data_IF_740515602669
#
_entry.id   IF_740515602669
#
_cell.length_a   1.000
_cell.length_b   1.000
_cell.length_c   1.000
_cell.angle_alpha   90.00
_cell.angle_beta   90.00
_cell.angle_gamma   90.00
#
_symmetry.space_group_name_H-M   'P 1'
#
loop_
_entity.id
_entity.type
_entity.pdbx_description
1 polymer ?
#
# COMPACT_ATOMS: atom_id res chain seq x y z
N UNK A 1 -4.03 30.93 -2.11
CA UNK A 1 -4.24 30.00 -1.17
C UNK A 1 -5.69 29.59 -1.30
N UNK A 2 -6.02 28.67 -2.12
CA UNK A 2 -7.26 28.15 -2.60
C UNK A 2 -8.09 27.89 -0.90
N UNK A 3 -9.60 27.94 -0.96
CA UNK A 3 -10.13 27.79 0.16
C UNK A 3 -10.17 26.48 0.10
N UNK A 4 -10.13 25.81 1.83
CA UNK A 4 -9.72 24.33 1.76
C UNK A 4 -11.17 23.76 1.91
N UNK A 5 -11.99 24.51 1.22
CA UNK A 5 -13.46 24.03 1.78
C UNK A 5 -14.39 23.32 0.61
N UNK A 6 -14.81 22.08 0.71
CA UNK A 6 -15.09 21.26 -0.66
C UNK A 6 -14.11 20.73 -1.41
N UNK A 7 -12.75 20.20 -1.34
CA UNK A 7 -12.21 20.10 -2.28
C UNK A 7 -12.34 18.60 -3.24
N UNK A 8 -12.56 17.88 -1.80
CA UNK A 8 -12.86 15.98 -2.49
C UNK A 8 -14.07 15.57 -1.31
N UNK A 9 -14.25 14.28 -1.71
CA UNK A 9 -15.09 13.27 -0.78
C UNK A 9 -14.18 12.31 -0.72
N UNK A 10 -14.46 11.49 0.13
CA UNK A 10 -13.96 9.78 0.39
C UNK A 10 -15.44 9.05 0.25
N UNK A 11 -15.09 8.45 -0.68
CA UNK A 11 -16.32 7.06 -0.45
C UNK A 11 -15.54 6.35 0.33
N UNK A 12 -16.27 5.44 0.81
CA UNK A 12 -16.16 3.82 1.65
C UNK A 12 -16.15 3.07 0.60
N UNK A 13 -15.23 2.06 0.40
CA UNK A 13 -15.48 1.20 -0.73
C UNK A 13 -15.83 -0.08 -0.23
N UNK A 14 -14.54 -1.06 0.76
CA UNK A 14 -14.39 -2.34 1.46
C UNK A 14 -13.79 -1.81 2.31
N UNK A 15 -13.62 -3.14 2.73
CA UNK A 15 -12.44 -3.83 3.89
C UNK A 15 -12.04 -4.64 3.21
N UNK A 16 -10.18 -4.66 3.28
CA UNK A 16 -9.52 -5.53 2.92
C UNK A 16 -8.53 -6.51 4.26
N UNK A 17 -8.51 -7.74 3.97
CA UNK A 17 -7.33 -8.12 4.88
C UNK A 17 -6.07 -7.65 4.00
N UNK A 18 -5.20 -7.05 4.81
CA UNK A 18 -3.85 -6.91 4.14
C UNK A 18 -2.60 -7.63 5.37
N UNK A 19 -1.68 -7.80 4.58
CA UNK A 19 -0.64 -8.16 5.59
C UNK A 19 0.23 -7.14 5.35
N UNK A 20 0.79 -6.35 6.64
CA UNK A 20 1.47 -5.14 6.54
C UNK A 20 3.08 -5.04 6.52
N UNK A 21 4.10 -4.51 6.11
CA UNK A 21 5.78 -4.41 6.78
C UNK A 21 5.84 -3.76 7.74
N UNK A 22 6.17 -4.21 8.94
CA UNK A 22 7.17 -2.99 9.73
C UNK A 22 7.77 -2.23 9.27
N UNK A 23 7.30 -0.61 10.16
CA UNK A 23 7.90 0.25 9.64
C UNK A 23 9.72 0.45 10.08
N UNK A 24 10.25 -0.19 10.72
CA UNK A 24 11.62 -0.50 11.15
C UNK A 24 11.95 -2.18 9.91
N UNK A 25 12.26 -1.40 8.60
CA UNK A 25 12.96 -2.82 7.97
C UNK A 25 13.43 -2.32 6.99
N UNK A 26 15.14 -2.33 6.58
CA UNK A 26 16.21 -2.14 5.58
C UNK A 26 16.01 -2.98 4.11
N UNK A 27 16.98 -3.06 3.25
CA UNK A 27 17.25 -4.13 2.07
C UNK A 27 17.51 -5.14 2.32
N UNK A 28 18.04 -5.34 3.57
CA UNK A 28 18.73 -6.55 4.00
C UNK A 28 17.51 -7.28 4.05
N UNK A 29 16.04 -7.38 4.20
CA UNK A 29 14.62 -7.65 4.42
C UNK A 29 14.78 -8.72 3.13
N UNK A 30 14.95 -7.53 1.93
CA UNK A 30 14.29 -8.38 0.80
C UNK A 30 15.10 -9.95 0.68
N UNK A 31 16.15 -9.88 0.85
CA UNK A 31 17.26 -10.94 -0.20
C UNK A 31 16.69 -12.26 1.50
N UNK A 32 16.71 -11.41 2.47
CA UNK A 32 15.66 -12.92 3.72
C UNK A 32 14.91 -13.20 3.23
N UNK A 33 13.70 -12.70 2.83
CA UNK A 33 12.29 -12.40 2.13
C UNK A 33 12.47 -13.83 1.19
N UNK A 34 13.18 -13.55 0.37
CA UNK A 34 13.17 -14.33 -1.19
C UNK A 34 13.82 -15.59 -0.83
N UNK A 35 15.36 -15.54 -0.12
CA UNK A 35 15.70 -16.87 0.85
C UNK A 35 14.55 -17.97 1.66
N UNK A 36 14.19 -17.17 2.66
CA UNK A 36 12.93 -17.99 2.83
C UNK A 36 12.13 -18.31 2.44
N UNK A 37 11.29 -17.53 1.32
CA UNK A 37 10.42 -17.87 1.17
C UNK A 37 10.39 -18.79 -0.06
N UNK A 38 11.56 -18.48 -0.98
CA UNK A 38 12.28 -19.58 -1.60
C UNK A 38 12.11 -21.01 -1.81
N UNK A 39 12.20 -21.38 -0.52
CA UNK A 39 11.99 -22.98 -0.04
C UNK A 39 11.09 -23.29 -0.10
N UNK A 40 9.59 -23.15 -0.18
CA UNK A 40 8.03 -23.13 -0.80
C UNK A 40 7.71 -23.13 -1.43
N UNK A 41 8.61 -23.00 -2.80
CA UNK A 41 8.11 -22.81 -4.31
C UNK A 41 8.37 -24.40 -5.38
N UNK A 42 7.01 -24.69 -5.29
CA UNK A 42 7.02 -26.15 -5.94
C UNK A 42 6.81 -26.08 -7.31
N UNK A 43 6.71 -24.74 -8.21
CA UNK A 43 6.56 -24.27 -9.57
C UNK A 43 6.77 -23.38 -9.67
N UNK A 44 7.38 -22.97 -11.48
CA UNK A 44 7.67 -22.23 -12.09
C UNK A 44 6.58 -20.88 -11.99
N UNK A 45 5.01 -21.06 -11.70
CA UNK A 45 4.28 -20.34 -11.10
C UNK A 45 4.37 -19.50 -10.13
N UNK A 46 4.29 -20.33 -9.08
CA UNK A 46 4.52 -19.71 -7.98
C UNK A 46 6.25 -19.05 -7.48
N UNK A 47 7.40 -18.90 -8.29
CA UNK A 47 8.53 -18.52 -8.49
C UNK A 47 8.09 -17.26 -9.26
N UNK A 48 7.52 -17.13 -10.46
CA UNK A 48 7.15 -15.69 -11.12
C UNK A 48 6.22 -15.04 -9.95
N UNK A 49 5.09 -15.35 -9.18
CA UNK A 49 3.95 -14.66 -8.00
C UNK A 49 5.18 -14.26 -7.45
N UNK A 50 6.05 -15.02 -6.37
CA UNK A 50 6.96 -14.65 -5.25
C UNK A 50 8.21 -13.12 -6.54
N UNK A 51 8.62 -13.03 -7.51
CA UNK A 51 9.50 -12.22 -7.64
C UNK A 51 8.23 -11.21 -8.00
N UNK A 52 7.55 -11.15 -8.64
CA UNK A 52 6.22 -10.37 -8.10
C UNK A 52 5.76 -9.16 -6.98
N UNK A 53 6.00 -10.04 -6.20
CA UNK A 53 5.70 -9.82 -4.84
C UNK A 53 6.96 -9.19 -4.66
N UNK A 54 8.54 -9.77 -4.29
CA UNK A 54 9.89 -8.71 -4.39
C UNK A 54 9.76 -7.43 -4.94
N UNK A 55 9.40 -7.86 -6.15
CA UNK A 55 9.60 -6.43 -7.05
C UNK A 55 8.80 -4.90 -6.39
N UNK A 56 7.32 -5.12 -5.92
CA UNK A 56 6.90 -4.62 -5.54
C UNK A 56 7.42 -3.70 -4.08
N UNK A 57 7.77 -4.88 -3.48
CA UNK A 57 8.20 -3.95 -1.98
C UNK A 57 9.69 -3.78 -2.06
N UNK A 58 10.44 -3.86 -3.37
CA UNK A 58 11.63 -3.19 -3.93
C UNK A 58 11.34 -1.95 -4.23
N UNK A 59 10.23 -1.67 -5.15
CA UNK A 59 9.98 -0.37 -5.15
C UNK A 59 9.38 0.51 -4.41
N UNK A 60 8.52 -0.12 -3.20
CA UNK A 60 7.89 0.28 -2.06
C UNK A 60 9.13 1.26 -1.43
N UNK A 61 10.32 0.41 -1.39
CA UNK A 61 11.26 0.48 0.08
C UNK A 61 12.30 1.41 -0.78
N UNK A 62 12.35 1.68 -2.31
CA UNK A 62 12.93 2.81 -2.87
C UNK A 62 12.25 3.83 -3.41
N UNK A 63 10.60 4.17 -3.04
CA UNK A 63 10.12 5.61 -2.95
C UNK A 63 10.72 6.49 -2.34
N UNK A 64 10.90 7.24 -3.18
CA UNK A 64 10.29 8.84 -2.53
C UNK A 64 8.83 8.96 -1.76
N UNK A 65 8.49 9.72 -1.06
CA UNK A 65 7.64 9.72 -0.57
C UNK A 65 6.60 10.38 -1.15
N UNK A 66 6.94 11.73 -1.96
CA UNK A 66 6.40 12.79 -2.85
C UNK A 66 5.29 12.02 -3.16
N UNK A 67 3.86 12.58 -3.29
CA UNK A 67 2.86 11.93 -4.25
C UNK A 67 2.66 10.03 -3.96
N UNK A 68 3.04 9.44 -3.36
CA UNK A 68 2.96 7.81 -3.16
C UNK A 68 2.19 7.61 -1.81
N UNK A 69 1.68 8.48 -1.06
CA UNK A 69 1.13 8.26 0.69
C UNK A 69 2.24 7.93 1.48
N UNK A 70 1.90 8.17 2.57
CA UNK A 70 2.63 8.13 3.74
C UNK A 70 2.39 6.83 4.47
N UNK A 71 2.35 5.71 4.13
CA UNK A 71 1.54 4.31 4.76
C UNK A 71 2.69 3.39 4.63
N UNK A 72 2.41 2.36 5.21
CA UNK A 72 3.46 0.64 5.12
C UNK A 72 3.11 0.06 3.92
N UNK A 73 4.25 -0.50 3.21
CA UNK A 73 4.21 -1.87 2.08
C UNK A 73 2.72 -3.19 3.07
N UNK A 74 2.09 -3.18 1.83
CA UNK A 74 1.43 -3.99 2.71
C UNK A 74 0.76 -4.62 1.48
N UNK A 75 0.41 -5.61 1.64
CA UNK A 75 -0.43 -6.45 0.40
C UNK A 75 -1.61 -7.40 0.88
N UNK A 76 -3.22 -7.94 -0.20
CA UNK A 76 -4.06 -8.23 0.08
C UNK A 76 -3.11 -9.80 0.60
N UNK A 77 -4.17 -10.63 1.60
CA UNK A 77 -3.43 -11.92 2.06
C UNK A 77 -3.65 -13.19 0.90
N UNK A 78 -4.93 -12.73 0.31
CA UNK A 78 -5.42 -14.06 -0.67
C UNK A 78 -4.46 -14.10 -2.35
N UNK A 79 -3.52 -12.50 -1.82
CA UNK A 79 -2.62 -12.60 -3.34
C UNK A 79 -1.63 -13.73 -2.49
N UNK A 80 -1.19 -13.55 -1.54
CA UNK A 80 0.08 -14.33 -0.75
C UNK A 80 -0.29 -15.53 -0.79
N UNK A 81 -1.64 -16.39 -0.71
CA UNK A 81 -2.30 -17.80 -0.87
C UNK A 81 -1.06 -18.95 -1.44
N UNK A 82 -0.23 -18.27 -2.77
CA UNK A 82 0.79 -19.16 -3.32
C UNK A 82 1.26 -19.62 -2.37
N UNK A 83 1.82 -19.06 -1.42
CA UNK A 83 3.04 -19.31 -0.33
C UNK A 83 2.61 -20.19 0.66
N UNK A 84 1.39 -20.74 0.40
CA UNK A 84 0.76 -21.65 1.32
C UNK A 84 0.76 -21.12 2.75
N UNK A 85 0.49 -22.20 3.48
CA UNK A 85 -0.10 -21.97 5.01
C UNK A 85 1.80 -21.30 5.92
N UNK A 86 2.38 -22.29 5.35
CA UNK A 86 3.92 -22.33 5.72
C UNK A 86 4.68 -20.71 5.53
N UNK A 87 4.72 -20.63 4.43
CA UNK A 87 5.31 -19.32 3.84
C UNK A 87 4.67 -18.01 4.08
N UNK A 88 3.25 -17.95 4.76
CA UNK A 88 2.86 -17.18 5.12
C UNK A 88 2.99 -17.20 6.70
N UNK A 89 3.36 -18.09 6.93
CA UNK A 89 3.61 -17.90 9.00
C UNK A 89 5.51 -17.62 9.15
N UNK A 90 5.67 -17.83 8.63
CA UNK A 90 7.40 -17.16 7.98
C UNK A 90 7.17 -15.44 7.90
N UNK A 91 6.50 -15.41 7.49
CA UNK A 91 6.31 -13.61 7.32
C UNK A 91 5.88 -13.20 8.73
N UNK A 92 5.20 -13.57 9.04
CA UNK A 92 4.46 -13.63 10.68
C UNK A 92 5.78 -13.01 11.47
N UNK A 93 6.49 -14.67 11.35
CA UNK A 93 7.64 -14.47 12.23
C UNK A 93 8.90 -13.38 11.86
N UNK A 94 8.97 -12.73 10.96
CA UNK A 94 9.28 -11.61 10.46
C UNK A 94 8.64 -10.36 10.99
N UNK A 95 7.90 -10.67 11.73
CA UNK A 95 6.73 -9.48 12.11
C UNK A 95 5.89 -8.66 11.44
N UNK A 96 6.01 -9.68 10.43
CA UNK A 96 4.43 -8.65 9.11
C UNK A 96 3.23 -9.35 9.95
N UNK A 97 2.33 -7.95 9.88
CA UNK A 97 1.30 -7.84 11.05
C UNK A 97 -0.04 -7.84 10.13
N UNK A 98 -1.03 -8.69 10.26
CA UNK A 98 -2.28 -8.50 9.94
C UNK A 98 -3.00 -7.28 10.11
N UNK A 99 -3.41 -6.67 9.16
CA UNK A 99 -3.96 -5.76 9.06
C UNK A 99 -5.47 -5.14 8.34
N UNK A 100 -6.57 -4.46 9.15
CA UNK A 100 -7.89 -4.24 8.19
C UNK A 100 -6.99 -3.24 7.40
N UNK A 101 -7.36 -3.26 5.71
CA UNK A 101 -7.34 -1.64 4.88
C UNK A 101 -8.60 -1.45 4.50
N UNK A 102 -9.22 -0.18 4.91
CA UNK A 102 -10.16 0.41 3.82
C UNK A 102 -9.95 1.04 2.57
N UNK A 103 -10.44 0.10 1.95
CA UNK A 103 -10.69 1.23 0.34
C UNK A 103 -11.26 1.83 -0.07
N UNK A 104 -10.87 3.10 0.14
CA UNK A 104 -11.52 4.35 -0.18
C UNK A 104 -11.42 5.19 -1.83
N UNK A 105 -12.46 4.89 -1.91
CA UNK A 105 -12.52 6.36 -3.28
C UNK A 105 -12.24 7.73 -3.48
N UNK A 106 -11.49 8.37 -3.43
CA UNK A 106 -11.26 9.97 -3.63
C UNK A 106 -12.48 9.97 -4.66
N UNK A 107 -12.82 11.51 -4.57
CA UNK A 107 -13.88 11.97 -5.13
C UNK A 107 -13.66 13.67 -5.74
N UNK A 108 -12.75 13.78 -6.39
CA UNK A 108 -12.28 15.30 -6.91
C UNK A 108 -13.70 16.20 -6.86
N UNK A 109 -13.58 17.52 -6.23
CA UNK A 109 -14.74 18.05 -6.75
C UNK A 109 -14.10 19.34 -7.74
N UNK A 110 -12.86 19.42 -8.18
CA UNK A 110 -12.48 20.05 -9.01
C UNK A 110 -12.28 19.62 -10.58
N UNK A 111 -12.65 20.53 -11.70
CA UNK A 111 -12.32 19.99 -12.91
C UNK A 111 -10.90 19.89 -13.63
N UNK A 112 -10.62 18.53 -13.74
CA UNK A 112 -9.11 18.07 -14.39
C UNK A 112 -8.41 19.57 -15.27
N UNK A 113 -9.95 19.92 -16.16
CA UNK A 113 -9.31 20.69 -17.46
C UNK A 113 -9.13 22.70 -16.75
N UNK A 114 -9.28 22.48 -15.24
CA UNK A 114 -8.92 23.88 -14.72
C UNK A 114 -7.50 23.83 -14.43
N UNK A 115 -6.97 25.39 -15.06
CA UNK A 115 -5.66 25.95 -15.51
C UNK A 115 -4.87 25.87 -13.88
N UNK A 116 -4.83 25.12 -12.49
CA UNK A 116 -4.83 25.32 -11.49
C UNK A 116 -5.11 23.80 -10.95
N UNK A 117 -5.38 23.05 -11.58
CA UNK A 117 -5.13 21.49 -11.51
C UNK A 117 -4.46 21.01 -10.75
N UNK A 118 -3.42 21.01 -11.40
CA UNK A 118 -1.95 21.13 -10.17
C UNK A 118 -1.72 21.96 -9.02
N UNK A 119 -2.21 22.28 -8.84
CA UNK A 119 -2.72 23.26 -7.09
C UNK A 119 -3.31 22.88 -6.26
N UNK A 120 -4.93 22.23 -7.07
CA UNK A 120 -5.85 21.04 -6.39
C UNK A 120 -5.34 19.94 -5.56
N UNK A 121 -4.52 18.92 -7.02
CA UNK A 121 -3.68 17.74 -6.72
C UNK A 121 -3.10 17.56 -5.89
N UNK A 122 -2.00 18.92 -5.50
CA UNK A 122 -0.83 19.40 -4.85
C UNK A 122 -1.56 19.27 -2.86
N UNK A 123 -3.01 20.18 -3.43
CA UNK A 123 -3.93 20.54 -1.90
C UNK A 123 -4.27 19.06 -1.49
N UNK A 124 -4.60 18.11 -2.40
CA UNK A 124 -5.75 17.16 -1.87
C UNK A 124 -4.53 16.01 -1.42
N UNK A 125 -3.18 15.89 -1.97
CA UNK A 125 -2.16 15.15 -1.28
C UNK A 125 -2.39 15.26 -0.07
N UNK A 126 -1.64 16.90 0.42
CA UNK A 126 -1.38 17.03 1.43
C UNK A 126 -2.25 16.91 2.24
N UNK A 127 -3.90 17.64 2.37
CA UNK A 127 -4.32 17.41 3.07
C UNK A 127 -4.57 15.65 3.24
N UNK A 128 -4.70 15.40 2.01
CA UNK A 128 -4.79 13.36 2.74
C UNK A 128 -3.66 13.27 3.58
N UNK A 129 -2.23 13.92 3.40
CA UNK A 129 -1.16 13.31 4.55
C UNK A 129 -1.69 13.84 5.78
N UNK A 130 -2.70 15.18 6.26
CA UNK A 130 -2.66 15.38 7.29
C UNK A 130 -3.54 14.56 7.75
N UNK A 131 -4.21 13.93 7.16
CA UNK A 131 -5.64 13.21 7.76
C UNK A 131 -5.70 11.91 7.70
N UNK A 132 -4.65 10.90 6.97
CA UNK A 132 -4.91 9.76 6.90
C UNK A 132 -3.41 9.00 6.63
N UNK A 133 -3.20 7.79 7.00
CA UNK A 133 -2.20 6.85 7.09
C UNK A 133 -2.77 6.22 5.57
N UNK A 134 -2.11 6.64 3.99
CA UNK A 134 -2.39 5.95 3.13
C UNK A 134 -1.13 5.49 2.21
N UNK A 135 -1.77 4.88 1.05
CA UNK A 135 -1.42 4.68 -0.03
C UNK A 135 -1.98 4.64 -1.21
N UNK A 136 -1.58 5.04 -2.28
CA UNK A 136 -2.47 4.74 -3.68
C UNK A 136 -2.82 3.21 -4.06
N UNK A 137 -4.23 2.83 -4.41
CA UNK A 137 -4.09 1.65 -4.48
C UNK A 137 -4.12 1.75 -6.23
N UNK A 138 -4.02 0.59 -7.24
CA UNK A 138 -3.93 0.21 -8.43
C UNK A 138 -5.52 0.75 -9.23
N UNK A 139 -6.10 0.89 -8.44
CA UNK A 139 -7.73 1.46 -8.94
C UNK A 139 -7.60 3.14 -9.37
N UNK A 140 -8.16 3.74 -10.56
CA UNK A 140 -8.06 4.95 -10.42
C UNK A 140 -8.64 5.54 -8.98
N UNK A 141 -8.42 6.83 -8.67
CA UNK A 141 -8.98 7.75 -7.40
C UNK A 141 -8.91 6.61 -6.09
N UNK A 142 -8.04 6.20 -6.01
CA UNK A 142 -8.51 5.26 -5.02
C UNK A 142 -7.51 4.51 -3.96
N UNK A 143 -7.16 5.04 -2.86
CA UNK A 143 -6.57 4.76 -1.76
C UNK A 143 -6.41 3.65 -0.93
N UNK A 144 -5.68 2.97 0.09
CA UNK A 144 -5.41 1.77 0.25
C UNK A 144 -5.45 2.85 2.05
N UNK A 145 -6.34 3.20 2.82
CA UNK A 145 -6.42 3.58 4.30
C UNK A 145 -6.16 3.13 5.40
N UNK A 146 -4.83 3.00 6.44
CA UNK A 146 -4.85 2.31 7.27
C UNK A 146 -5.21 2.87 8.37
N UNK A 147 -5.58 2.05 9.81
CA UNK A 147 -6.48 2.60 10.78
C UNK A 147 -4.56 3.12 11.52
N UNK A 148 -5.10 4.07 11.95
CA UNK A 148 -4.62 5.25 13.09
C UNK A 148 -4.19 4.27 14.36
N UNK A 149 -3.24 4.11 15.09
CA UNK A 149 -2.64 3.31 16.16
C UNK A 149 -2.89 1.54 16.35
N UNK A 150 -2.56 1.19 15.14
CA UNK A 150 -2.30 -0.16 14.95
C UNK A 150 -1.08 -0.73 13.86
N UNK A 151 -0.07 0.69 13.64
CA UNK A 151 1.25 0.24 13.01
C UNK A 151 1.94 0.85 13.87
#
# INVERSE_FOLDING_TARGET
MLKKDNLFELKFLREEKHLSLPNLTSLVLIKEIHDILYQYLVSAEKERLLNAFLDRLKAHVARDREGYGNGPFSIRIDELQFLENEGLQELKYMNWMEVPVYVMEIKPKFDPEDERYPEYEETLNYVLDELLVYNWAPEPNTIYAYPQGNI
#
